data_IF_341349243822
#
_entry.id   IF_341349243822
#
_cell.length_a   1.000
_cell.length_b   1.000
_cell.length_c   1.000
_cell.angle_alpha   90.00
_cell.angle_beta   90.00
_cell.angle_gamma   90.00
#
_symmetry.space_group_name_H-M   'P 1'
#
loop_
_entity.id
_entity.type
_entity.pdbx_description
1 polymer ?
#
# COMPACT_ATOMS: atom_id res chain seq x y z
N UNK A 1 -0.38 13.03 30.71
CA UNK A 1 -1.29 11.59 30.74
C UNK A 1 -0.59 10.74 30.12
N UNK A 2 -0.52 9.52 30.79
CA UNK A 2 -0.31 8.26 30.05
C UNK A 2 -0.75 7.63 28.40
N UNK A 3 -0.31 7.27 27.53
CA UNK A 3 -0.88 7.00 26.85
C UNK A 3 -1.93 5.83 27.15
N UNK A 4 -3.25 5.69 25.93
CA UNK A 4 -3.62 4.52 26.31
C UNK A 4 -3.12 3.35 25.88
N UNK A 5 -3.60 2.03 26.63
CA UNK A 5 -3.19 0.29 25.94
C UNK A 5 -3.96 -0.02 24.89
N UNK A 6 -3.31 -0.59 23.77
CA UNK A 6 -3.83 -1.15 22.74
C UNK A 6 -4.79 -2.24 23.28
N UNK A 7 -5.74 -2.94 23.15
CA UNK A 7 -6.18 -4.27 23.26
C UNK A 7 -7.03 -4.90 21.94
N UNK A 8 -6.19 -6.29 22.22
CA UNK A 8 -6.04 -6.69 20.73
C UNK A 8 -7.70 -7.30 20.87
N UNK A 9 -8.91 -7.06 20.95
CA UNK A 9 -10.08 -7.94 21.18
C UNK A 9 -10.92 -8.50 19.75
N UNK A 10 -10.13 -7.81 18.30
CA UNK A 10 -10.74 -7.83 17.03
C UNK A 10 -9.57 -8.63 16.06
N UNK A 11 -9.70 -9.46 15.55
CA UNK A 11 -8.83 -9.76 14.13
C UNK A 11 -8.47 -8.70 13.81
N UNK A 12 -7.06 -8.28 12.99
CA UNK A 12 -6.81 -6.73 12.55
C UNK A 12 -6.56 -7.23 10.81
N UNK A 13 -6.98 -6.15 10.61
CA UNK A 13 -6.59 -6.28 8.73
C UNK A 13 -6.15 -4.97 8.01
N UNK A 14 -5.56 -4.68 6.94
CA UNK A 14 -4.84 -3.92 6.80
C UNK A 14 -5.53 -3.69 5.29
N UNK A 15 -6.85 -2.74 5.37
CA UNK A 15 -7.19 -2.52 4.04
C UNK A 15 -6.87 -0.89 3.51
N UNK A 16 -6.96 -1.03 1.79
CA UNK A 16 -6.65 0.60 1.62
C UNK A 16 -7.28 1.14 0.27
N UNK A 17 -7.68 1.93 0.14
CA UNK A 17 -8.08 2.84 -1.34
C UNK A 17 -7.13 3.01 -1.90
N UNK A 18 -7.45 2.58 -3.46
CA UNK A 18 -6.70 2.47 -4.45
C UNK A 18 -7.59 3.20 -5.55
N UNK A 19 -7.03 3.32 -7.07
CA UNK A 19 -8.19 3.88 -7.95
C UNK A 19 -7.47 5.47 -8.34
N UNK A 20 -7.89 6.03 -9.71
CA UNK A 20 -7.39 7.42 -10.05
C UNK A 20 -7.31 8.06 -9.44
N UNK A 21 -6.90 9.27 -9.61
CA UNK A 21 -6.72 10.64 -8.62
C UNK A 21 -8.20 11.86 -9.48
N UNK A 22 -9.08 11.90 -8.13
CA UNK A 22 -10.31 13.17 -7.95
C UNK A 22 -11.18 11.63 -7.89
N UNK A 23 -11.14 10.11 -7.87
CA UNK A 23 -11.93 9.69 -7.80
C UNK A 23 -12.75 9.74 -6.45
N UNK A 24 -12.08 10.37 -5.44
CA UNK A 24 -12.43 10.50 -4.15
C UNK A 24 -12.56 9.55 -2.80
N UNK A 25 -11.00 8.66 -3.54
CA UNK A 25 -10.22 7.79 -2.43
C UNK A 25 -10.32 8.37 -0.91
N UNK A 26 -9.66 9.58 -0.68
CA UNK A 26 -9.54 10.21 0.92
C UNK A 26 -10.90 11.07 1.04
N UNK A 27 -11.79 10.92 0.51
CA UNK A 27 -12.97 11.84 0.61
C UNK A 27 -13.93 10.65 1.18
N UNK A 28 -13.55 9.21 0.60
CA UNK A 28 -14.19 8.30 1.20
C UNK A 28 -13.81 7.81 2.62
N UNK A 29 -12.34 7.17 2.19
CA UNK A 29 -11.54 7.42 3.95
C UNK A 29 -12.02 8.29 4.83
N UNK A 30 -12.33 9.49 4.93
CA UNK A 30 -13.06 10.49 5.41
C UNK A 30 -14.33 10.32 6.13
N UNK A 31 -15.17 9.64 4.58
CA UNK A 31 -16.66 9.62 5.15
C UNK A 31 -16.81 7.98 6.05
N UNK A 32 -16.14 6.97 5.78
CA UNK A 32 -15.59 5.94 6.77
C UNK A 32 -15.53 6.20 8.10
N UNK A 33 -14.76 6.89 8.38
CA UNK A 33 -14.24 7.30 9.84
C UNK A 33 -15.24 8.20 10.28
N UNK A 34 -16.03 8.64 9.81
CA UNK A 34 -17.26 10.18 10.20
C UNK A 34 -18.49 9.00 10.89
N UNK A 35 -18.96 8.32 9.61
CA UNK A 35 -20.10 7.22 10.13
C UNK A 35 -19.73 6.04 10.48
N UNK A 36 -18.38 4.95 11.21
CA UNK A 36 -18.23 4.44 12.06
C UNK A 36 -18.01 5.52 13.64
N UNK A 37 -17.38 6.51 13.25
CA UNK A 37 -17.49 7.16 14.91
C UNK A 37 -18.55 7.67 15.27
N UNK A 38 -20.05 7.75 14.58
CA UNK A 38 -21.43 7.60 15.02
C UNK A 38 -21.79 6.47 15.66
N UNK A 39 -21.34 5.23 15.96
CA UNK A 39 -21.01 4.19 16.67
C UNK A 39 -19.89 3.72 18.00
N UNK A 40 -19.24 4.83 17.80
CA UNK A 40 -17.75 5.18 18.49
C UNK A 40 -16.84 3.82 17.90
N UNK A 41 -16.43 3.32 16.86
CA UNK A 41 -15.82 2.53 16.32
C UNK A 41 -14.69 2.79 15.97
N UNK A 42 -14.81 4.62 15.32
CA UNK A 42 -13.39 5.41 15.41
C UNK A 42 -13.84 6.94 15.66
N UNK A 43 -12.35 7.15 15.65
CA UNK A 43 -12.27 8.52 15.72
C UNK A 43 -12.49 9.57 14.26
N UNK A 44 -13.37 10.48 14.23
CA UNK A 44 -13.72 11.12 13.03
C UNK A 44 -12.17 11.74 13.00
N UNK A 45 -12.02 11.72 11.23
CA UNK A 45 -10.85 11.91 10.34
C UNK A 45 -11.47 12.74 9.17
N UNK A 46 -11.00 14.73 9.64
CA UNK A 46 -11.96 15.26 8.24
C UNK A 46 -10.64 15.10 7.12
N UNK A 47 -11.18 15.39 5.69
CA UNK A 47 -10.30 15.47 4.81
C UNK A 47 -9.01 16.04 4.50
N UNK A 48 -8.52 16.99 5.17
CA UNK A 48 -7.67 18.11 5.35
C UNK A 48 -6.57 17.49 6.82
N UNK A 49 -6.66 16.39 7.41
CA UNK A 49 -6.48 16.13 8.77
C UNK A 49 -6.06 14.13 8.31
N UNK A 50 -6.20 14.05 6.99
CA UNK A 50 -6.01 12.92 6.21
C UNK A 50 -4.82 13.13 5.47
N UNK A 51 -4.86 13.79 4.48
CA UNK A 51 -4.07 14.97 3.38
C UNK A 51 -3.56 16.32 4.45
N UNK A 52 -2.57 16.24 4.95
CA UNK A 52 -2.23 17.00 5.99
C UNK A 52 -0.78 17.50 5.91
N UNK A 53 0.29 17.41 4.84
CA UNK A 53 1.13 17.71 4.13
C UNK A 53 0.83 19.38 3.53
N UNK A 54 1.83 20.38 3.49
CA UNK A 54 1.41 21.90 2.84
C UNK A 54 1.01 21.50 1.36
N UNK A 55 2.21 20.93 0.89
CA UNK A 55 2.01 20.76 -0.43
C UNK A 55 0.63 19.65 -1.14
N UNK A 56 0.23 18.76 -0.20
CA UNK A 56 -1.03 18.25 -0.69
C UNK A 56 -2.37 19.21 -0.60
N UNK A 57 -2.02 19.75 0.89
CA UNK A 57 -3.25 20.93 0.72
C UNK A 57 -3.04 22.30 -0.67
N UNK A 58 -2.04 22.43 -0.82
CA UNK A 58 -1.85 23.29 -1.80
C UNK A 58 -1.90 22.92 -3.47
N UNK A 59 -2.40 21.83 -3.38
CA UNK A 59 -2.30 21.00 -4.88
C UNK A 59 -3.28 20.59 -4.88
N UNK A 60 -4.46 20.15 -3.48
CA UNK A 60 -5.47 19.27 -3.28
C UNK A 60 -5.47 17.50 -4.20
N UNK A 61 -4.06 17.39 -3.24
CA UNK A 61 -4.35 15.79 -4.17
C UNK A 61 -3.16 15.10 -2.91
N UNK A 62 -3.24 13.79 -3.09
CA UNK A 62 -2.99 12.79 -1.60
C UNK A 62 -1.19 12.66 -2.54
N UNK A 63 -0.20 13.33 -1.58
CA UNK A 63 0.89 12.85 -2.22
C UNK A 63 1.40 11.54 -1.19
N UNK A 64 1.35 11.73 0.07
CA UNK A 64 1.69 10.57 1.34
C UNK A 64 1.00 9.15 1.28
N UNK A 65 1.31 8.66 1.89
CA UNK A 65 0.36 7.50 2.26
C UNK A 65 -0.19 7.93 3.63
N UNK A 66 -1.44 7.80 4.44
CA UNK A 66 -2.02 8.43 4.89
C UNK A 66 -2.44 6.91 5.56
N UNK A 67 -1.90 7.05 7.13
CA UNK A 67 -2.65 5.42 7.99
C UNK A 67 -3.72 6.18 8.83
N UNK A 68 -5.05 5.40 8.65
CA UNK A 68 -5.91 5.91 9.40
C UNK A 68 -6.78 4.49 10.18
N UNK A 69 -7.15 4.67 11.78
CA UNK A 69 -7.57 3.35 12.25
C UNK A 69 -9.01 3.56 12.65
N UNK A 70 -10.17 2.01 12.27
CA UNK A 70 -11.33 2.18 12.53
C UNK A 70 -11.49 0.81 13.08
N UNK A 71 -12.66 0.76 13.66
CA UNK A 71 -13.49 -1.22 13.91
C UNK A 71 -15.09 -1.01 13.31
N UNK A 72 -14.92 -2.19 13.04
CA UNK A 72 -16.37 -2.53 12.78
C UNK A 72 -16.98 -3.77 13.59
N UNK A 73 -18.20 -4.43 13.71
CA UNK A 73 -18.10 -4.91 14.94
C UNK A 73 -17.27 -6.16 14.58
N UNK A 74 -17.21 -7.10 13.85
CA UNK A 74 -15.94 -8.08 13.71
C UNK A 74 -14.29 -7.98 13.93
N UNK A 75 -14.20 -6.50 13.02
CA UNK A 75 -12.51 -6.39 12.93
C UNK A 75 -12.05 -4.82 13.38
N UNK A 76 -11.14 -5.13 13.50
CA UNK A 76 -10.13 -3.84 13.52
C UNK A 76 -9.38 -3.55 11.73
N UNK A 77 -9.47 -2.40 11.70
CA UNK A 77 -8.82 -1.88 10.50
C UNK A 77 -7.51 -0.96 10.70
N UNK A 78 -6.52 -1.03 9.88
CA UNK A 78 -5.82 -0.05 9.33
C UNK A 78 -6.25 0.28 8.14
N UNK A 79 -6.06 1.59 7.79
CA UNK A 79 -7.14 2.03 6.47
C UNK A 79 -5.69 2.55 5.75
N UNK A 80 -5.22 2.44 4.65
CA UNK A 80 -3.93 2.78 3.87
C UNK A 80 -4.83 3.97 2.84
N UNK A 81 -4.62 4.69 2.61
CA UNK A 81 -4.51 5.64 1.84
C UNK A 81 -4.14 6.39 1.14
N UNK A 82 -4.11 5.55 -0.65
CA UNK A 82 -3.17 5.65 -1.42
C UNK A 82 -2.90 6.91 -2.25
N UNK A 83 -1.93 7.73 -2.91
CA UNK A 83 -1.86 8.81 -3.61
C UNK A 83 -2.59 8.05 -5.20
N UNK A 84 -3.58 8.98 -6.03
CA UNK A 84 -3.55 8.54 -7.06
C UNK A 84 -3.15 9.44 -8.08
N UNK A 85 -1.99 9.59 -8.26
CA UNK A 85 -1.35 10.79 -9.04
C UNK A 85 -0.20 9.46 -9.60
N UNK A 86 -0.01 9.47 -10.84
CA UNK A 86 1.06 9.09 -11.81
C UNK A 86 2.63 9.20 -10.72
N UNK A 87 2.93 10.66 -10.73
CA UNK A 87 4.13 11.17 -9.65
C UNK A 87 4.43 10.41 -8.42
N UNK A 88 3.55 9.87 -7.78
CA UNK A 88 3.47 9.45 -6.43
C UNK A 88 3.57 7.53 -6.61
N UNK A 89 3.47 7.01 -7.79
CA UNK A 89 3.19 5.64 -7.37
C UNK A 89 4.13 4.49 -7.18
N UNK A 90 5.38 4.87 -6.43
CA UNK A 90 6.11 4.64 -5.80
C UNK A 90 5.43 4.18 -4.13
N UNK A 91 4.41 6.01 -3.92
CA UNK A 91 4.25 5.57 -2.45
C UNK A 91 2.98 4.58 -2.73
N UNK A 92 2.30 4.41 -3.93
CA UNK A 92 0.91 3.39 -4.04
C UNK A 92 1.46 2.08 -4.07
N UNK A 93 2.58 1.54 -4.22
CA UNK A 93 3.36 0.22 -4.19
C UNK A 93 3.26 0.17 -2.82
N UNK A 94 4.16 1.09 -2.14
CA UNK A 94 4.70 0.84 -0.50
C UNK A 94 3.25 0.34 -0.10
N UNK A 95 2.20 1.25 -0.20
CA UNK A 95 0.59 1.34 0.12
C UNK A 95 0.24 -0.04 -0.32
N UNK A 96 -0.25 -0.03 -1.60
CA UNK A 96 -0.22 -1.50 -1.59
C UNK A 96 0.68 -2.96 -0.82
N UNK A 97 1.35 -2.72 -1.13
CA UNK A 97 2.37 -4.23 -0.34
C UNK A 97 1.78 -4.34 1.03
N UNK A 98 1.42 -3.25 1.68
CA UNK A 98 0.96 -3.62 2.99
C UNK A 98 -0.66 -4.10 3.16
N UNK A 99 -1.32 -4.10 2.09
CA UNK A 99 -2.83 -4.22 2.31
C UNK A 99 -3.15 -5.86 2.25
N UNK A 100 -4.40 -6.01 3.32
CA UNK A 100 -4.67 -7.36 3.24
C UNK A 100 -5.84 -7.69 2.38
N UNK A 101 -6.76 -6.64 1.56
CA UNK A 101 -7.22 -6.54 0.72
C UNK A 101 -7.50 -4.51 0.31
N UNK A 102 -7.79 -4.37 -0.87
CA UNK A 102 -8.10 -3.32 -1.63
C UNK A 102 -9.46 -2.69 -1.38
N UNK A 103 -9.92 -1.80 -1.33
CA UNK A 103 -11.05 -1.16 -1.81
C UNK A 103 -11.00 0.25 -3.22
N UNK A 104 -11.23 -0.48 -4.50
CA UNK A 104 -10.91 -0.01 -5.83
C UNK A 104 -12.27 1.12 -5.93
N UNK A 105 -12.03 2.78 -5.97
CA UNK A 105 -12.47 3.28 -5.62
C UNK A 105 -12.80 3.97 -7.20
N UNK A 106 -14.28 3.98 -7.89
CA UNK A 106 -14.23 4.63 -9.12
C UNK A 106 -14.99 5.18 -9.18
N UNK A 107 -14.93 6.61 -9.60
CA UNK A 107 -15.96 7.65 -10.30
C UNK A 107 -17.03 7.18 -11.27
N UNK A 108 -18.61 7.11 -10.86
CA UNK A 108 -19.01 6.29 -11.68
C UNK A 108 -19.15 7.53 -12.98
N UNK A 109 -18.81 8.60 -13.33
CA UNK A 109 -18.99 9.50 -14.63
C UNK A 109 -17.77 9.41 -15.38
N UNK A 110 -16.63 8.78 -14.72
CA UNK A 110 -15.57 8.79 -15.78
C UNK A 110 -15.50 7.71 -15.89
N UNK A 111 -15.98 6.30 -14.99
CA UNK A 111 -15.56 5.09 -15.23
C UNK A 111 -13.64 4.78 -15.07
N UNK A 112 -13.29 3.65 -15.53
CA UNK A 112 -12.37 2.91 -15.16
C UNK A 112 -11.44 4.01 -16.36
N UNK A 113 -10.32 4.58 -15.47
CA UNK A 113 -9.36 5.67 -16.25
C UNK A 113 -7.87 5.47 -16.15
N UNK A 114 -7.08 5.68 -16.63
CA UNK A 114 -5.74 4.91 -17.19
C UNK A 114 -4.75 4.68 -15.39
N UNK A 115 -4.94 5.24 -14.81
CA UNK A 115 -4.42 4.95 -13.46
C UNK A 115 -5.02 4.06 -13.00
N UNK A 116 -6.73 4.18 -12.41
CA UNK A 116 -7.35 2.83 -12.13
C UNK A 116 -6.62 1.74 -12.88
N UNK A 117 -6.60 0.75 -14.09
CA UNK A 117 -5.61 0.14 -14.67
C UNK A 117 -4.28 0.10 -14.59
N UNK A 118 -3.56 0.88 -13.90
CA UNK A 118 -2.12 0.85 -13.16
C UNK A 118 -2.10 0.57 -11.63
N UNK A 119 -3.12 0.94 -10.99
CA UNK A 119 -3.49 0.72 -9.67
C UNK A 119 -4.10 -0.79 -9.54
N UNK A 120 -4.83 -1.41 -10.15
CA UNK A 120 -5.30 -2.67 -10.57
C UNK A 120 -4.00 -3.78 -10.31
N UNK A 121 -3.82 -3.75 -11.41
CA UNK A 121 -2.19 -3.86 -12.38
C UNK A 121 -1.03 -4.12 -10.86
N UNK A 122 -0.51 -2.58 -10.23
CA UNK A 122 0.09 -3.34 -9.51
C UNK A 122 -0.28 -3.51 -8.11
N UNK A 123 -1.62 -3.35 -7.90
CA UNK A 123 -2.58 -4.33 -6.83
C UNK A 123 -2.17 -6.19 -6.71
N UNK A 124 -2.33 -6.66 -8.27
CA UNK A 124 -1.86 -7.89 -8.43
C UNK A 124 -0.51 -7.42 -8.29
N UNK A 125 0.41 -6.93 -8.74
CA UNK A 125 2.14 -7.42 -8.77
C UNK A 125 2.69 -7.45 -7.19
N UNK A 126 1.86 -6.85 -6.62
CA UNK A 126 1.91 -6.93 -5.00
C UNK A 126 1.30 -7.85 -4.43
N UNK A 127 0.48 -8.68 -4.78
CA UNK A 127 -0.23 -9.79 -4.36
C UNK A 127 -1.25 -9.47 -3.34
N UNK A 128 -1.91 -8.68 -3.29
CA UNK A 128 -2.98 -8.26 -2.95
C UNK A 128 -4.52 -9.09 -2.62
N UNK A 129 -4.58 -9.93 -2.03
CA UNK A 129 -5.26 -11.12 -2.50
C UNK A 129 -6.59 -10.40 -2.53
N UNK A 130 -7.64 -9.63 -1.85
CA UNK A 130 -8.95 -9.15 -2.43
C UNK A 130 -9.08 -7.83 -2.62
N UNK A 131 -10.19 -7.86 -3.40
CA UNK A 131 -10.44 -6.40 -3.77
C UNK A 131 -12.06 -6.47 -3.64
N UNK A 132 -12.50 -4.94 -3.44
CA UNK A 132 -13.69 -4.17 -3.74
C UNK A 132 -14.16 -3.46 -4.37
N UNK A 133 -15.06 -3.07 -5.00
CA UNK A 133 -15.17 -1.81 -6.05
C UNK A 133 -16.31 -1.03 -4.83
N UNK A 134 -16.06 0.57 -4.68
CA UNK A 134 -16.31 1.56 -4.84
C UNK A 134 -16.85 2.34 -5.72
N UNK A 135 -18.05 2.28 -6.34
CA UNK A 135 -18.85 2.89 -7.53
C UNK A 135 -18.69 4.51 -6.77
N UNK A 136 -18.06 5.24 -6.99
CA UNK A 136 -18.24 6.54 -6.12
C UNK A 136 -19.02 7.64 -6.99
N UNK A 137 -19.66 9.07 -6.86
CA UNK A 137 -20.40 10.01 -7.15
C UNK A 137 -21.79 9.07 -8.27
N UNK A 138 -21.97 8.60 -7.78
CA UNK A 138 -23.47 7.97 -8.26
C UNK A 138 -24.61 9.14 -8.22
N UNK A 139 -24.57 9.92 -7.38
CA UNK A 139 -25.23 11.39 -7.22
C UNK A 139 -25.13 12.31 -8.30
N UNK A 140 -24.39 11.91 -9.00
CA UNK A 140 -23.92 12.93 -10.83
C UNK A 140 -24.56 11.88 -11.58
N UNK A 141 -24.94 10.76 -11.47
CA UNK A 141 -25.37 9.69 -12.80
C UNK A 141 -27.03 10.12 -12.54
N UNK A 142 -27.70 10.14 -13.57
CA UNK A 142 -29.09 9.91 -13.02
C UNK A 142 -29.75 8.84 -13.70
N UNK A 143 -28.99 8.12 -14.94
CA UNK A 143 -29.24 6.59 -15.43
C UNK A 143 -28.44 5.62 -14.81
N UNK A 144 -29.52 4.91 -14.74
CA UNK A 144 -29.54 3.32 -14.34
C UNK A 144 -28.75 2.57 -15.18
N UNK A 145 -28.63 2.23 -16.71
CA UNK A 145 -28.00 2.07 -17.69
C UNK A 145 -26.60 2.13 -17.95
N UNK A 146 -26.23 3.67 -17.72
CA UNK A 146 -24.98 3.64 -18.00
C UNK A 146 -24.37 3.59 -16.52
N UNK A 147 -25.11 3.33 -15.32
CA UNK A 147 -24.43 2.60 -14.14
C UNK A 147 -23.76 1.26 -14.02
N UNK A 148 -24.97 0.33 -15.22
CA UNK A 148 -24.38 -0.85 -15.32
C UNK A 148 -23.58 -1.17 -16.10
N UNK A 149 -23.74 -0.48 -17.26
CA UNK A 149 -22.22 -0.22 -18.41
C UNK A 149 -20.98 -0.08 -17.35
N UNK A 150 -21.17 0.97 -16.63
CA UNK A 150 -19.49 1.24 -15.78
C UNK A 150 -18.86 -0.20 -15.09
N UNK A 151 -20.29 -0.57 -14.35
CA UNK A 151 -20.04 -1.94 -13.58
C UNK A 151 -19.25 -3.20 -14.68
N UNK A 152 -19.66 -3.10 -15.59
CA UNK A 152 -19.46 -4.15 -16.91
C UNK A 152 -18.34 -3.74 -17.26
N UNK A 153 -17.87 -2.93 -17.47
CA UNK A 153 -16.41 -2.28 -17.56
C UNK A 153 -15.17 -2.96 -16.69
N UNK A 154 -15.97 -2.33 -15.50
CA UNK A 154 -15.16 -2.65 -14.15
C UNK A 154 -14.84 -4.19 -14.27
N UNK A 155 -15.84 -5.04 -14.68
CA UNK A 155 -15.74 -6.31 -14.33
C UNK A 155 -14.57 -7.09 -15.39
N UNK A 156 -14.91 -6.64 -16.92
CA UNK A 156 -14.13 -6.96 -17.88
C UNK A 156 -12.73 -6.63 -17.16
N UNK A 157 -12.04 -5.13 -16.71
CA UNK A 157 -11.02 -5.12 -16.59
C UNK A 157 -10.30 -5.37 -15.25
N UNK A 158 -11.20 -6.06 -14.36
CA UNK A 158 -10.59 -6.66 -13.07
C UNK A 158 -10.65 -8.57 -13.54
N UNK A 159 -10.88 -8.83 -14.19
CA UNK A 159 -10.85 -10.07 -14.88
C UNK A 159 -9.98 -9.88 -15.85
N UNK A 160 -9.46 -9.71 -16.66
CA UNK A 160 -8.05 -9.01 -17.49
C UNK A 160 -6.86 -9.06 -17.09
N UNK A 161 -7.28 -8.55 -15.47
CA UNK A 161 -6.17 -8.57 -14.52
C UNK A 161 -5.99 -9.64 -13.70
N UNK A 162 -6.79 -10.59 -13.84
CA UNK A 162 -6.89 -12.23 -13.13
C UNK A 162 -7.19 -11.85 -11.80
N UNK A 163 -8.27 -10.99 -11.66
CA UNK A 163 -9.18 -10.81 -10.09
C UNK A 163 -10.50 -11.64 -10.43
N UNK A 164 -11.37 -12.32 -9.61
CA UNK A 164 -12.38 -13.10 -10.12
C UNK A 164 -13.61 -12.21 -10.37
N UNK A 165 -13.51 -10.92 -11.81
CA UNK A 165 -14.69 -9.93 -11.88
C UNK A 165 -15.74 -9.47 -11.82
N UNK A 166 -15.75 -11.17 -12.42
CA UNK A 166 -17.45 -11.57 -11.75
C UNK A 166 -17.92 -11.51 -10.04
N UNK A 167 -17.21 -12.26 -9.45
CA UNK A 167 -17.58 -12.37 -8.01
C UNK A 167 -17.29 -11.45 -6.98
N UNK A 168 -16.79 -10.02 -7.76
CA UNK A 168 -16.12 -8.69 -6.86
C UNK A 168 -17.37 -8.30 -6.42
N UNK A 169 -17.36 -7.87 -5.34
CA UNK A 169 -18.50 -6.98 -4.88
C UNK A 169 -18.27 -5.39 -5.69
N UNK A 170 -19.30 -5.21 -6.07
CA UNK A 170 -19.33 -3.50 -6.34
C UNK A 170 -20.37 -2.82 -5.60
N UNK A 171 -19.74 -2.27 -4.33
CA UNK A 171 -20.84 -0.86 -3.94
C UNK A 171 -21.23 0.28 -4.31
N UNK A 172 -22.26 0.43 -4.74
CA UNK A 172 -22.62 2.07 -5.48
C UNK A 172 -23.21 3.17 -4.36
N UNK A 173 -22.47 4.24 -4.53
CA UNK A 173 -22.95 5.63 -3.82
C UNK A 173 -22.03 6.60 -3.97
N UNK A 174 -22.35 7.54 -2.87
CA UNK A 174 -21.59 9.27 -2.66
C UNK A 174 -21.16 9.04 -1.36
N UNK A 175 -19.54 9.25 -1.48
CA UNK A 175 -18.89 9.44 -0.23
C UNK A 175 -19.06 10.92 0.10
N UNK A 176 -19.56 11.37 -0.83
CA UNK A 176 -19.51 13.01 -0.90
C UNK A 176 -20.92 13.36 0.25
N UNK A 177 -21.80 12.94 0.18
CA UNK A 177 -23.09 13.14 0.34
C UNK A 177 -23.04 12.29 1.69
N UNK A 178 -22.10 11.29 1.93
CA UNK A 178 -22.32 10.91 3.48
C UNK A 178 -21.41 11.42 3.80
N UNK A 179 -20.27 12.31 3.63
CA UNK A 179 -18.88 13.54 4.51
C UNK A 179 -20.16 14.73 4.77
N UNK A 180 -20.95 14.83 4.28
CA UNK A 180 -21.43 16.39 4.22
C UNK A 180 -22.94 16.27 5.14
N UNK A 181 -23.59 15.32 4.48
CA UNK A 181 -24.85 15.23 5.41
C UNK A 181 -24.42 15.44 7.32
N UNK A 182 -25.23 16.39 7.57
CA UNK A 182 -25.61 16.68 9.65
C UNK A 182 -26.37 15.92 9.99
N UNK A 183 -26.59 14.55 9.66
CA UNK A 183 -27.80 13.91 10.01
C UNK A 183 -27.01 13.40 11.08
N UNK A 184 -27.71 13.27 12.39
CA UNK A 184 -26.99 12.12 13.54
C UNK A 184 -27.48 11.10 13.82
N UNK A 185 -28.59 10.46 13.27
CA UNK A 185 -29.05 9.62 12.42
C UNK A 185 -28.07 8.34 12.04
N UNK A 186 -27.65 7.18 12.46
CA UNK A 186 -26.26 6.43 12.09
C UNK A 186 -27.43 6.15 10.71
N UNK A 187 -28.89 5.50 11.18
CA UNK A 187 -29.39 5.06 9.78
C UNK A 187 -29.86 5.23 8.71
N UNK A 188 -29.61 7.01 8.88
CA UNK A 188 -29.93 7.55 7.55
C UNK A 188 -29.50 7.45 6.27
N UNK A 189 -30.57 7.62 5.49
CA UNK A 189 -30.02 6.81 3.80
C UNK A 189 -28.89 7.46 3.62
N UNK A 190 -28.09 8.26 3.12
CA UNK A 190 -26.63 9.36 2.99
C UNK A 190 -25.68 8.02 3.82
N UNK A 191 -25.38 7.90 4.98
CA UNK A 191 -24.69 6.75 5.22
C UNK A 191 -24.98 4.92 5.13
N UNK A 192 -25.97 4.46 3.90
CA UNK A 192 -26.21 3.59 3.82
C UNK A 192 -25.50 2.45 2.94
N UNK A 193 -24.86 3.66 2.05
CA UNK A 193 -23.57 3.25 0.79
C UNK A 193 -21.85 2.68 1.92
N UNK A 194 -22.30 3.80 2.88
CA UNK A 194 -20.64 3.43 3.95
C UNK A 194 -20.65 1.91 4.86
N UNK A 195 -22.32 1.82 5.55
CA UNK A 195 -22.54 1.12 6.34
C UNK A 195 -22.04 -0.65 5.54
N UNK A 196 -22.61 -0.65 3.63
CA UNK A 196 -22.87 -1.34 3.31
C UNK A 196 -21.46 -2.14 2.71
N UNK A 197 -20.87 -0.77 1.98
CA UNK A 197 -19.29 -1.09 1.83
C UNK A 197 -18.24 -1.68 2.91
N UNK A 198 -18.82 -1.10 4.24
CA UNK A 198 -18.20 -1.59 5.72
C UNK A 198 -18.78 -3.37 5.70
N UNK A 199 -20.10 -3.25 5.40
CA UNK A 199 -20.24 -5.00 5.48
C UNK A 199 -19.63 -6.00 3.99
N UNK A 200 -19.61 -5.29 3.10
CA UNK A 200 -18.94 -6.16 2.34
C UNK A 200 -17.17 -6.14 2.63
N UNK A 201 -16.75 -5.58 2.75
CA UNK A 201 -15.15 -5.50 3.12
C UNK A 201 -14.72 -6.23 4.51
N UNK A 202 -16.05 -6.67 5.31
CA UNK A 202 -15.97 -7.32 6.50
C UNK A 202 -16.14 -8.97 5.92
N UNK A 203 -16.98 -9.38 4.98
CA UNK A 203 -17.05 -10.28 4.28
C UNK A 203 -16.49 -10.85 3.36
N UNK A 204 -16.17 -9.98 2.56
CA UNK A 204 -15.27 -10.36 0.94
C UNK A 204 -13.89 -10.47 1.13
N UNK A 205 -13.39 -9.89 2.09
CA UNK A 205 -11.94 -9.56 2.44
C UNK A 205 -11.45 -10.75 3.14
N UNK A 206 -10.68 -11.41 2.97
CA UNK A 206 -10.19 -12.89 3.79
C UNK A 206 -9.46 -12.07 5.39
N UNK A 207 -9.63 -12.64 6.38
CA UNK A 207 -9.11 -13.16 7.48
C UNK A 207 -7.27 -13.28 7.16
N UNK A 208 -6.42 -12.26 7.31
CA UNK A 208 -5.34 -12.95 6.65
C UNK A 208 -4.70 -13.58 8.13
N UNK A 209 -3.41 -15.06 6.96
CA UNK A 209 -2.99 -15.48 8.35
C UNK A 209 -1.55 -15.05 8.58
N UNK A 210 -1.09 -15.09 9.69
CA UNK A 210 0.07 -14.25 10.19
C UNK A 210 1.14 -15.46 10.65
N UNK A 211 2.26 -14.60 9.80
CA UNK A 211 3.69 -15.67 10.20
C UNK A 211 4.01 -15.01 11.43
N UNK A 212 3.22 -15.27 12.60
CA UNK A 212 4.13 -14.91 14.18
C UNK A 212 5.24 -15.30 14.49
N UNK A 213 5.38 -17.16 13.95
CA UNK A 213 6.28 -17.76 14.86
C UNK A 213 8.07 -17.77 14.12
N UNK A 214 7.76 -17.01 12.63
CA UNK A 214 8.92 -16.54 12.05
C UNK A 214 9.89 -15.31 12.84
N UNK A 215 11.54 -15.45 13.04
CA UNK A 215 11.79 -14.25 13.03
C UNK A 215 11.60 -13.07 12.49
N UNK A 216 11.07 -12.15 13.84
CA UNK A 216 10.89 -10.63 13.57
C UNK A 216 11.85 -9.92 12.03
N UNK A 217 10.30 -9.33 11.24
CA UNK A 217 10.74 -8.50 10.33
C UNK A 217 9.76 -7.21 10.27
N UNK A 218 10.62 -6.38 10.30
CA UNK A 218 9.57 -4.98 9.50
C UNK A 218 10.47 -4.11 8.99
N UNK A 219 9.82 -3.58 7.77
CA UNK A 219 10.63 -2.84 6.57
C UNK A 219 10.13 -1.31 7.02
N UNK A 220 11.13 -0.86 7.27
CA UNK A 220 11.02 0.85 7.45
C UNK A 220 10.29 2.05 6.40
N UNK A 221 9.27 2.29 6.85
CA UNK A 221 8.75 2.92 6.03
C UNK A 221 9.00 4.66 5.98
N UNK A 222 8.80 5.09 7.52
CA UNK A 222 9.30 6.14 8.05
C UNK A 222 9.98 5.99 9.60
N UNK A 223 10.93 7.42 9.05
CA UNK A 223 11.54 7.85 10.42
C UNK A 223 11.33 9.01 11.13
N UNK A 224 11.13 9.03 12.15
CA UNK A 224 10.64 10.14 12.87
C UNK A 224 11.93 10.59 13.95
N UNK A 225 12.21 11.39 14.40
CA UNK A 225 12.89 12.22 15.84
C UNK A 225 12.11 12.82 16.74
N UNK A 226 11.33 12.37 18.27
CA UNK A 226 10.38 12.90 19.46
C UNK A 226 11.82 13.31 19.96
N UNK A 227 11.30 14.72 20.28
CA UNK A 227 12.55 15.43 20.88
C UNK A 227 12.27 14.89 22.38
N UNK A 228 13.11 14.44 23.57
CA UNK A 228 13.29 13.58 24.44
C UNK A 228 13.65 12.18 24.71
N UNK A 229 12.95 11.49 23.55
CA UNK A 229 12.80 10.42 23.40
C UNK A 229 13.13 9.40 22.37
N UNK A 230 13.68 9.99 21.84
CA UNK A 230 15.04 9.61 20.66
C UNK A 230 14.34 9.39 18.99
N UNK A 231 14.94 8.33 18.18
CA UNK A 231 13.84 7.69 17.23
C UNK A 231 13.30 6.62 16.85
N UNK A 232 12.34 7.68 16.36
CA UNK A 232 10.79 6.43 16.66
C UNK A 232 11.14 5.87 14.91
N UNK A 233 10.54 4.36 14.33
CA UNK A 233 10.91 4.10 12.60
C UNK A 233 9.28 3.31 12.84
N UNK A 234 8.74 3.92 11.60
CA UNK A 234 7.88 2.64 11.85
C UNK A 234 7.08 2.09 10.50
N UNK A 235 6.12 1.58 10.41
CA UNK A 235 6.43 0.21 9.39
C UNK A 235 5.27 -0.82 9.65
N UNK A 236 4.34 -1.79 8.38
CA UNK A 236 4.11 -2.48 8.72
C UNK A 236 4.87 -4.24 9.32
N UNK A 237 4.40 -4.98 10.37
CA UNK A 237 5.72 -5.77 10.53
C UNK A 237 5.27 -7.19 9.73
N UNK A 238 5.87 -7.64 8.85
CA UNK A 238 6.28 -8.45 8.11
C UNK A 238 5.66 -9.87 8.28
N UNK A 239 6.77 -10.20 9.58
CA UNK A 239 6.07 -11.62 10.20
C UNK A 239 6.89 -11.33 11.92
N UNK A 240 6.87 -12.08 12.43
CA UNK A 240 6.99 -12.80 13.87
C UNK A 240 6.35 -12.02 14.69
N UNK A 241 7.10 -11.65 15.98
CA UNK A 241 6.49 -10.61 16.82
C UNK A 241 7.84 -9.58 17.44
N UNK A 242 7.61 -8.53 18.16
CA UNK A 242 8.81 -7.67 18.54
C UNK A 242 7.96 -6.96 19.93
N UNK A 243 9.37 -7.67 20.79
CA UNK A 243 8.03 -6.73 22.55
C UNK A 243 9.53 -5.65 22.73
N UNK A 244 9.11 -4.86 23.66
CA UNK A 244 9.77 -3.87 24.33
C UNK A 244 11.19 -4.38 25.22
N UNK A 245 12.03 -3.96 24.57
CA UNK A 245 13.47 -4.37 25.04
C UNK A 245 14.09 -5.38 24.09
N UNK A 246 13.34 -6.03 23.21
CA UNK A 246 14.01 -6.84 22.59
C UNK A 246 15.26 -6.25 21.18
N UNK A 247 16.06 -7.09 21.49
CA UNK A 247 17.56 -7.01 20.75
C UNK A 247 17.01 -6.94 19.03
N UNK A 248 17.10 -5.58 18.14
CA UNK A 248 17.07 -5.86 16.81
C UNK A 248 18.55 -5.01 15.89
N UNK A 249 17.94 -6.01 14.36
CA UNK A 249 19.10 -4.99 13.90
C UNK A 249 18.45 -4.34 12.79
N UNK A 250 19.65 -3.19 12.17
CA UNK A 250 18.88 -1.89 11.54
C UNK A 250 19.80 -2.71 10.01
N UNK A 251 19.03 -3.28 9.37
CA UNK A 251 20.26 -3.83 7.89
C UNK A 251 19.32 -3.22 6.82
N UNK A 252 20.37 -2.98 5.60
CA UNK A 252 19.75 -2.42 4.54
C UNK A 252 21.19 -1.81 4.10
N UNK A 253 20.68 -0.47 3.21
CA UNK A 253 21.42 1.01 2.80
C UNK A 253 22.83 0.76 3.34
N UNK A 254 22.53 1.18 4.90
CA UNK A 254 23.96 1.50 5.61
C UNK A 254 24.13 0.46 6.15
N UNK A 255 25.75 0.52 7.33
CA UNK A 255 26.39 -0.90 7.63
C UNK A 255 25.11 -1.08 8.96
N UNK A 256 25.19 -2.30 8.99
CA UNK A 256 23.90 -3.25 9.84
C UNK A 256 24.41 -2.27 11.35
N UNK A 257 23.32 -1.94 11.93
CA UNK A 257 23.57 -1.65 13.88
C UNK A 257 22.65 -2.36 14.00
N UNK A 258 23.41 -2.64 15.51
CA UNK A 258 22.55 -3.49 16.50
C UNK A 258 21.78 -2.23 17.52
N UNK A 259 20.84 -2.15 17.80
CA UNK A 259 19.80 -1.50 18.75
C UNK A 259 19.03 -2.78 20.08
N UNK A 260 17.61 -1.74 20.30
CA UNK A 260 17.15 -2.27 21.39
C UNK A 260 15.72 -1.27 21.16
N UNK A 261 14.44 -2.30 20.56
CA UNK A 261 13.35 -1.40 20.74
C UNK A 261 12.77 -1.30 22.73
N UNK A 262 12.74 0.02 22.69
CA UNK A 262 12.08 0.64 23.67
C UNK A 262 10.77 0.83 23.97
N UNK A 263 10.53 0.86 22.94
CA UNK A 263 8.75 1.13 22.92
C UNK A 263 8.05 0.83 21.72
N UNK A 264 6.76 0.03 21.99
CA UNK A 264 6.68 -0.57 20.41
C UNK A 264 4.54 0.49 20.57
N UNK A 265 4.46 1.37 19.63
CA UNK A 265 3.19 1.59 19.82
C UNK A 265 2.34 1.28 18.27
N UNK A 266 0.77 1.53 18.11
CA UNK A 266 -0.02 1.65 17.13
C UNK A 266 -1.30 2.58 17.35
N UNK A 267 -1.17 3.69 16.49
CA UNK A 267 -1.72 4.63 16.44
C UNK A 267 -2.15 5.44 17.82
N UNK A 268 -0.76 5.56 18.24
CA UNK A 268 -0.09 6.89 19.47
C UNK A 268 -0.85 5.81 21.04
N UNK A 269 -1.11 4.40 20.56
CA UNK A 269 -1.49 3.84 21.69
C UNK A 269 -0.24 2.82 22.05
N UNK A 270 -0.11 2.53 23.67
CA UNK A 270 1.12 1.59 23.60
C UNK A 270 0.84 0.15 23.57
N UNK A 271 1.91 -0.27 23.38
CA UNK A 271 1.69 -1.80 22.38
C UNK A 271 3.14 -2.60 23.33
N UNK A 272 2.17 -4.04 24.19
CA UNK A 272 3.24 -4.84 24.56
C UNK A 272 4.30 -5.63 23.86
N UNK A 273 3.16 -5.96 22.95
CA UNK A 273 4.15 -6.56 21.45
C UNK A 273 3.33 -6.41 20.20
N UNK A 274 4.27 -6.14 19.05
CA UNK A 274 3.79 -5.61 17.80
C UNK A 274 4.30 -7.25 17.22
N UNK A 275 3.16 -7.72 16.69
CA UNK A 275 2.90 -8.88 15.76
C UNK A 275 3.05 -8.61 13.96
N UNK A 276 3.21 -9.82 13.25
CA UNK A 276 3.10 -9.83 11.87
C UNK A 276 1.67 -8.93 11.47
N UNK A 277 1.76 -8.71 10.89
CA UNK A 277 0.62 -7.76 10.09
C UNK A 277 0.10 -6.19 10.63
N UNK A 278 0.48 -5.81 11.72
CA UNK A 278 0.74 -4.74 12.88
C UNK A 278 1.08 -3.37 11.71
N UNK A 279 0.86 -2.18 11.90
CA UNK A 279 1.57 -1.22 11.28
C UNK A 279 1.79 -0.36 13.19
N UNK A 280 3.33 -0.47 12.97
CA UNK A 280 3.67 0.30 14.49
C UNK A 280 4.68 0.91 14.17
N UNK A 281 4.83 1.93 15.14
CA UNK A 281 6.22 2.96 15.40
C UNK A 281 6.94 1.87 16.71
N UNK A 282 8.24 1.67 16.05
CA UNK A 282 9.21 0.98 17.18
C UNK A 282 10.45 2.44 17.50
N UNK A 283 10.44 2.89 18.89
CA UNK A 283 11.45 3.37 19.64
C UNK A 283 12.72 2.74 19.50
N UNK A 284 13.49 3.49 19.22
CA UNK A 284 15.08 2.59 19.18
C UNK A 284 15.87 3.67 20.23
N UNK A 285 16.40 3.08 20.80
CA UNK A 285 17.85 3.28 21.78
C UNK A 285 19.49 3.82 20.92
N UNK A 286 19.61 4.70 21.17
CA UNK A 286 20.70 5.28 20.52
C UNK A 286 21.31 5.36 19.80
N UNK A 287 19.99 5.31 18.30
CA UNK A 287 19.68 5.49 17.02
C UNK A 287 19.53 6.87 16.77
N UNK A 288 20.15 7.60 16.14
CA UNK A 288 20.00 9.00 15.45
C UNK A 288 18.80 8.40 14.15
N UNK A 289 18.41 9.81 13.79
CA UNK A 289 17.58 9.45 12.53
C UNK A 289 18.31 9.59 11.07
N UNK A 290 19.32 9.95 11.81
CA UNK A 290 20.34 9.92 9.82
C UNK A 290 20.85 8.71 10.04
N UNK A 291 20.71 7.78 11.00
CA UNK A 291 21.36 6.32 10.86
C UNK A 291 20.42 5.07 10.29
N UNK A 292 19.30 5.73 10.47
CA UNK A 292 18.36 4.87 9.72
C UNK A 292 17.20 5.74 8.60
N UNK A 293 16.95 5.16 7.65
CA UNK A 293 16.07 5.42 5.98
C UNK A 293 15.18 4.22 5.89
N UNK A 294 14.32 5.12 5.47
CA UNK A 294 13.20 4.56 4.52
C UNK A 294 13.82 3.32 3.66
N UNK A 295 13.67 2.11 3.17
CA UNK A 295 13.96 0.76 2.46
C UNK A 295 14.54 -0.13 3.80
N UNK A 296 15.45 0.59 4.51
CA UNK A 296 16.26 -0.40 5.47
C UNK A 296 15.47 -1.19 6.16
N UNK A 297 15.72 -2.34 7.06
CA UNK A 297 14.88 -3.49 7.72
C UNK A 297 15.21 -3.08 9.10
N UNK A 298 14.40 -3.40 10.08
CA UNK A 298 14.27 -4.06 11.47
C UNK A 298 13.71 -5.81 11.19
N UNK A 299 15.02 -5.89 12.02
CA UNK A 299 14.68 -7.76 11.70
C UNK A 299 15.44 -8.18 13.22
N UNK A 300 15.54 -9.81 13.47
CA UNK A 300 15.98 -10.01 14.92
C UNK A 300 17.27 -10.45 14.56
N UNK A 301 18.02 -10.17 14.94
CA UNK A 301 19.39 -10.22 14.69
C UNK A 301 20.54 -11.23 14.51
N UNK A 302 20.61 -11.75 13.06
CA UNK A 302 21.67 -12.71 12.43
C UNK A 302 20.11 -13.66 11.90
N UNK A 303 18.73 -13.05 11.91
CA UNK A 303 18.05 -13.56 10.77
C UNK A 303 17.93 -13.24 9.36
N UNK A 304 18.85 -12.42 9.26
CA UNK A 304 18.66 -11.94 7.68
C UNK A 304 19.74 -11.40 7.52
N UNK A 305 20.47 -11.16 6.05
CA UNK A 305 21.49 -10.40 5.35
C UNK A 305 21.20 -9.81 4.33
N UNK A 306 21.95 -8.60 4.00
CA UNK A 306 21.98 -8.14 2.89
C UNK A 306 22.68 -7.90 1.51
N UNK A 307 21.74 -8.19 0.56
CA UNK A 307 21.89 -8.65 -0.76
C UNK A 307 21.84 -7.63 -1.44
N UNK A 308 23.05 -7.64 -2.73
CA UNK A 308 22.81 -6.68 -3.88
C UNK A 308 23.33 -7.11 -4.93
N UNK A 309 23.14 -8.68 -5.29
CA UNK A 309 22.48 -9.31 -6.55
C UNK A 309 21.73 -10.24 -6.23
N UNK A 310 20.66 -10.29 -7.12
CA UNK A 310 19.30 -11.56 -7.15
C UNK A 310 18.88 -11.37 -8.75
N UNK A 311 18.35 -13.13 -8.28
CA UNK A 311 17.98 -13.75 -9.55
C UNK A 311 16.07 -13.16 -9.84
N UNK A 312 15.76 -12.93 -10.72
CA UNK A 312 14.00 -12.33 -10.26
C UNK A 312 13.18 -12.65 -12.05
N UNK A 313 12.59 -13.14 -11.69
CA UNK A 313 11.67 -13.05 -13.12
C UNK A 313 10.77 -11.86 -13.34
N UNK A 314 11.26 -11.64 -14.77
CA UNK A 314 10.31 -10.19 -15.14
C UNK A 314 9.11 -10.66 -16.35
N UNK A 315 8.15 -9.34 -15.65
CA UNK A 315 7.45 -9.48 -16.69
C UNK A 315 7.40 -8.11 -16.81
N UNK A 316 7.38 -8.47 -18.45
CA UNK A 316 7.91 -6.93 -19.17
C UNK A 316 5.96 -6.59 -19.64
N UNK A 317 5.60 -5.11 -19.27
CA UNK A 317 4.37 -4.99 -19.90
C UNK A 317 4.68 -4.16 -21.33
N UNK A 318 3.61 -5.19 -21.72
CA UNK A 318 2.57 -4.53 -23.22
C UNK A 318 2.49 -2.89 -23.67
N UNK A 319 2.41 -2.94 -24.19
CA UNK A 319 1.98 -1.26 -24.74
C UNK A 319 0.61 -0.73 -24.69
N UNK A 320 -0.39 -1.91 -24.80
CA UNK A 320 -1.63 -1.84 -24.45
C UNK A 320 -2.10 -1.54 -22.91
N UNK A 321 -1.09 -1.96 -21.82
CA UNK A 321 -0.86 -2.36 -20.27
C UNK A 321 -0.38 -0.54 -20.08
N UNK A 322 0.08 -0.05 -20.54
CA UNK A 322 1.11 1.39 -20.51
C UNK A 322 2.74 0.77 -20.46
N UNK A 323 2.76 -0.01 -20.74
CA UNK A 323 4.69 -0.53 -20.87
C UNK A 323 5.24 0.48 -21.57
N UNK A 324 6.70 0.03 -21.79
CA UNK A 324 7.47 0.55 -22.82
C UNK A 324 7.29 0.48 -23.76
N UNK A 325 7.90 1.25 -25.48
CA UNK A 325 7.82 0.94 -26.01
C UNK A 325 8.51 0.71 -27.21
N UNK A 326 9.82 0.28 -26.16
CA UNK A 326 11.56 0.33 -26.76
C UNK A 326 11.92 -0.68 -26.30
N UNK A 327 12.54 -1.61 -26.75
CA UNK A 327 12.94 -2.96 -26.02
C UNK A 327 13.97 -2.43 -24.75
N UNK A 328 14.54 -2.91 -24.25
CA UNK A 328 15.56 -2.48 -23.36
C UNK A 328 17.01 -3.39 -23.53
N UNK A 329 18.29 -3.52 -23.15
CA UNK A 329 19.76 -3.92 -22.93
C UNK A 329 20.41 -4.49 -21.77
N UNK A 330 20.88 -5.31 -21.71
CA UNK A 330 22.09 -5.42 -20.41
C UNK A 330 22.33 -4.18 -20.14
N UNK A 331 22.91 -4.01 -19.06
CA UNK A 331 22.87 -2.52 -18.32
C UNK A 331 21.97 -1.86 -17.93
N UNK A 332 21.02 -1.88 -18.37
CA UNK A 332 19.68 -0.86 -18.17
C UNK A 332 19.59 -0.85 -16.91
N UNK A 333 19.29 0.61 -16.63
CA UNK A 333 19.35 0.77 -15.19
C UNK A 333 17.98 1.42 -14.73
N UNK A 334 17.42 0.46 -14.81
CA UNK A 334 15.82 0.71 -14.22
C UNK A 334 15.32 0.97 -12.21
N UNK A 335 14.63 2.06 -12.06
CA UNK A 335 14.91 1.74 -10.16
C UNK A 335 13.73 0.56 -9.89
N UNK A 336 14.45 -0.20 -8.65
CA UNK A 336 13.46 -1.38 -8.33
C UNK A 336 12.86 -0.74 -6.82
N UNK A 337 11.79 -1.05 -6.75
CA UNK A 337 11.16 -1.27 -5.44
C UNK A 337 10.67 -2.18 -4.89
N UNK A 338 11.26 -2.63 -3.72
CA UNK A 338 11.68 -3.81 -2.98
C UNK A 338 10.44 -3.49 -1.50
N UNK A 339 9.22 -4.04 -1.59
CA UNK A 339 8.72 -3.51 -0.08
C UNK A 339 8.70 -1.60 0.12
N UNK A 340 9.39 -1.34 1.21
CA UNK A 340 9.64 0.21 1.46
C UNK A 340 10.90 0.99 0.45
N UNK A 341 11.99 -0.37 -0.11
CA UNK A 341 12.68 0.24 -0.91
C UNK A 341 12.55 0.55 -1.90
N UNK A 342 13.61 1.41 -2.25
CA UNK A 342 13.77 2.48 -3.84
C UNK A 342 15.01 2.16 -4.14
N UNK A 343 15.75 1.88 -5.22
CA UNK A 343 16.77 1.49 -5.35
C UNK A 343 17.30 1.52 -6.93
N UNK A 344 18.08 2.23 -7.57
CA UNK A 344 18.59 2.13 -9.29
C UNK A 344 19.15 0.58 -8.96
N UNK A 345 19.13 -0.61 -10.20
CA UNK A 345 20.05 -0.86 -9.99
C UNK A 345 20.10 -1.83 -11.49
N UNK A 346 21.17 -2.90 -12.10
CA UNK A 346 21.49 -3.11 -13.67
C UNK A 346 21.22 -4.21 -13.90
N UNK A 347 20.20 -4.24 -15.08
CA UNK A 347 19.70 -5.39 -15.71
C UNK A 347 21.02 -6.07 -16.21
N UNK A 348 20.96 -7.73 -15.64
CA UNK A 348 21.75 -8.43 -16.39
C UNK A 348 20.91 -9.56 -17.52
N UNK A 349 21.07 -9.58 -18.46
CA UNK A 349 20.56 -10.52 -19.38
C UNK A 349 20.46 -11.81 -19.42
N UNK A 350 20.51 -13.06 -19.57
CA UNK A 350 20.83 -14.39 -19.79
C UNK A 350 21.28 -14.42 -21.07
N UNK A 351 22.02 -15.60 -20.81
CA UNK A 351 23.60 -15.62 -21.91
C UNK A 351 22.82 -15.71 -23.15
N UNK A 352 22.66 -15.27 -24.44
CA UNK A 352 22.40 -15.53 -25.41
C UNK A 352 21.16 -14.74 -26.25
N UNK A 353 20.76 -14.09 -24.81
CA UNK A 353 19.65 -12.67 -25.14
C UNK A 353 20.21 -11.12 -24.95
N UNK A 354 20.26 -10.50 -25.73
CA UNK A 354 20.88 -9.33 -26.38
C UNK A 354 19.79 -8.20 -25.89
N UNK A 355 18.80 -8.30 -26.31
CA UNK A 355 17.66 -7.19 -25.98
C UNK A 355 16.11 -8.20 -25.27
N UNK A 356 15.41 -7.32 -24.36
CA UNK A 356 14.43 -7.63 -23.98
C UNK A 356 13.22 -6.66 -24.31
N UNK A 357 12.51 -7.29 -24.84
CA UNK A 357 10.78 -6.50 -25.25
C UNK A 357 9.52 -7.28 -24.85
N UNK A 358 8.79 -6.58 -24.88
CA UNK A 358 7.38 -7.51 -25.17
C UNK A 358 7.12 -8.39 -25.90
N UNK A 359 7.94 -8.01 -27.14
CA UNK A 359 7.65 -9.18 -28.43
C UNK A 359 8.81 -10.31 -28.70
N UNK A 360 9.64 -10.40 -27.39
CA UNK A 360 10.90 -11.34 -27.53
C UNK A 360 10.69 -12.13 -26.25
N UNK A 361 10.36 -11.60 -24.71
CA UNK A 361 9.86 -12.48 -23.49
C UNK A 361 8.38 -12.89 -23.86
N UNK A 362 8.31 -14.37 -23.90
CA UNK A 362 7.63 -15.24 -23.35
C UNK A 362 7.30 -15.05 -21.74
N UNK A 363 5.92 -14.95 -21.59
CA UNK A 363 5.82 -14.27 -20.16
C UNK A 363 6.69 -15.48 -19.01
N UNK A 364 7.55 -14.50 -18.15
CA UNK A 364 8.85 -15.50 -17.41
C UNK A 364 9.85 -15.81 -17.87
N UNK A 365 10.92 -14.65 -17.79
CA UNK A 365 12.34 -15.07 -18.04
C UNK A 365 12.83 -14.52 -16.83
N UNK A 366 13.94 -15.15 -16.58
CA UNK A 366 14.38 -15.29 -15.66
C UNK A 366 16.00 -14.06 -15.72
N UNK A 367 15.91 -13.15 -14.83
CA UNK A 367 17.26 -12.45 -15.48
C UNK A 367 17.90 -11.90 -13.97
N UNK A 368 19.14 -11.65 -14.02
CA UNK A 368 19.78 -11.23 -12.67
C UNK A 368 20.17 -9.80 -12.87
N UNK A 369 20.17 -9.50 -11.44
CA UNK A 369 19.78 -8.10 -10.99
C UNK A 369 20.79 -7.57 -10.27
N UNK A 370 21.63 -6.60 -10.75
CA UNK A 370 22.76 -6.07 -9.58
C UNK A 370 22.35 -4.74 -9.15
N UNK A 371 22.03 -4.67 -7.84
CA UNK A 371 21.77 -3.21 -7.17
C UNK A 371 22.82 -2.19 -7.20
N UNK A 372 22.60 -1.18 -7.29
CA UNK A 372 24.18 -0.34 -6.36
C UNK A 372 23.34 0.01 -5.00
N UNK A 373 22.40 -0.54 -4.30
CA UNK A 373 22.08 -0.31 -3.28
C UNK A 373 21.83 -1.55 -2.08
N UNK A 374 22.24 -2.32 -0.95
CA UNK A 374 22.06 -3.03 -0.67
C UNK A 374 20.80 -3.10 -0.24
N UNK A 375 19.84 -4.73 -0.35
CA UNK A 375 18.60 -4.70 -0.27
C UNK A 375 18.40 -6.40 0.65
N UNK A 376 17.18 -6.64 1.59
CA UNK A 376 17.18 -7.40 1.98
C UNK A 376 15.89 -8.28 1.76
N UNK A 377 16.16 -9.36 1.05
CA UNK A 377 15.20 -10.12 0.49
C UNK A 377 14.16 -11.52 1.30
N UNK A 378 12.99 -11.22 1.11
CA UNK A 378 12.52 -12.25 1.98
C UNK A 378 13.03 -13.66 1.41
N UNK A 379 13.75 -15.07 2.71
CA UNK A 379 13.85 -16.14 1.52
C UNK A 379 12.31 -16.85 2.05
N UNK A 380 12.04 -16.89 0.54
CA UNK A 380 10.61 -17.29 0.39
C UNK A 380 10.61 -19.46 0.73
N UNK A 381 10.30 -19.51 1.29
CA UNK A 381 9.65 -21.03 1.53
C UNK A 381 9.40 -21.41 0.23
N UNK A 382 9.45 -21.86 -0.93
CA UNK A 382 8.81 -22.08 -2.15
C UNK A 382 7.49 -21.73 -2.39
N UNK A 383 7.20 -21.30 -3.04
CA UNK A 383 6.17 -20.56 -4.34
C UNK A 383 6.46 -19.06 -4.58
N UNK A 384 6.19 -18.94 -5.89
CA UNK A 384 6.22 -18.19 -7.09
C UNK A 384 6.78 -16.53 -6.39
N UNK A 385 7.72 -16.36 -6.46
CA UNK A 385 8.22 -15.05 -6.16
C UNK A 385 7.62 -13.67 -7.47
N UNK A 386 7.05 -13.03 -7.09
CA UNK A 386 6.58 -12.02 -7.73
C UNK A 386 8.02 -10.82 -8.04
N UNK A 387 8.12 -10.82 -9.19
CA UNK A 387 9.01 -9.44 -9.70
C UNK A 387 8.29 -8.72 -9.82
N UNK A 388 9.09 -7.08 -9.48
CA UNK A 388 8.53 -6.06 -9.14
C UNK A 388 8.82 -5.42 -10.53
N UNK A 389 8.18 -5.13 -11.65
CA UNK A 389 8.46 -4.62 -12.59
C UNK A 389 8.32 -2.90 -12.06
N UNK A 390 9.23 -2.29 -12.66
CA UNK A 390 9.99 -0.72 -12.52
C UNK A 390 9.05 -0.21 -13.89
N UNK A 391 8.25 0.70 -13.57
CA UNK A 391 7.69 1.99 -14.50
C UNK A 391 8.70 2.47 -15.05
N UNK A 392 9.48 3.16 -16.13
CA UNK A 392 10.32 4.01 -16.60
C UNK A 392 9.52 5.73 -16.73
N UNK A 393 9.24 6.36 -16.09
CA UNK A 393 8.84 7.88 -16.38
C UNK A 393 9.81 8.79 -17.08
N UNK A 394 10.07 8.77 -18.10
CA UNK A 394 10.76 9.49 -19.03
C UNK A 394 10.65 10.71 -19.06
N UNK A 395 11.34 11.70 -18.42
CA UNK A 395 11.30 12.95 -18.39
C UNK A 395 12.21 13.82 -19.74
N UNK A 396 11.01 14.67 -20.20
CA UNK A 396 11.36 15.11 -21.51
C UNK A 396 12.14 16.44 -21.43
N UNK A 397 13.75 16.98 -21.25
CA UNK A 397 13.72 17.85 -21.23
C UNK A 397 13.35 18.82 -22.46
N UNK A 398 12.63 19.48 -22.70
CA UNK A 398 12.78 21.00 -23.57
C UNK A 398 13.78 21.93 -23.64
N UNK A 399 14.85 21.95 -24.61
CA UNK A 399 15.89 22.83 -24.85
C UNK A 399 15.25 24.18 -26.08
N UNK A 400 15.57 25.25 -25.87
CA UNK A 400 14.85 26.25 -26.49
C UNK A 400 15.99 26.04 -27.85
N UNK A 401 15.21 27.48 -28.69
CA UNK A 401 16.34 27.44 -29.94
C UNK A 401 15.09 28.64 -30.27
#
# INVERSE_FOLDING_TARGET
>A
MGKAKFERTKPHVNVGTIGHIDHGKTTLTAAITKVLAMKGWSDFRAFDSIDNAPEEKARGITIAIAHVEYETENRHYAHVDCPGHVDYIKNMITGAAQMDGAILVVAAPDGPMPQTREHVLLARQVEVPAMVVFLNKTDMMDDPELLELVELELRELLTGYRFPGDDIPIVRGSARDALESTSTDPDAPEYACIWELMRVVDEYIPTPERDVDKPFLMPVEDVFSIKGRGTVVTGRVDRGTIHTMDEIEIIGIKETRKTVCTGVEMFRKILDEGMAGDNIGCLLRGIDRDDVERGMVLAKPGSIKPHTEFEGEVYVLRKDEGGRHTPFFAGYRPQFYVGTLDVTGAVELPEGVETVSYTHLRAHETVRLISYAVFCLKKGGGGGGGGGGGGGGGGGGGGGG
#
